data_IF_514268200338
#
_entry.id   IF_514268200338
#
_cell.length_a   1.000
_cell.length_b   1.000
_cell.length_c   1.000
_cell.angle_alpha   90.00
_cell.angle_beta   90.00
_cell.angle_gamma   90.00
#
_symmetry.space_group_name_H-M   'P 1'
#
loop_
_entity.id
_entity.type
_entity.pdbx_description
1 polymer ?
#
# COMPACT_ATOMS: atom_id res chain seq x y z
N UNK A 1 54.60 -23.02 -53.83
CA UNK A 1 53.65 -23.87 -52.93
C UNK A 1 54.37 -24.47 -51.21
N UNK A 2 53.84 -24.24 -50.20
CA UNK A 2 52.15 -24.27 -49.96
C UNK A 2 52.55 -23.88 -48.12
N UNK A 3 51.02 -23.39 -48.04
CA UNK A 3 50.55 -22.90 -46.49
C UNK A 3 50.85 -24.17 -45.20
N UNK A 4 51.69 -23.68 -44.42
CA UNK A 4 51.22 -24.70 -43.39
C UNK A 4 50.32 -24.59 -42.20
N UNK A 5 49.27 -25.30 -43.09
CA UNK A 5 48.26 -25.59 -41.91
C UNK A 5 48.65 -25.71 -40.18
N UNK A 6 48.11 -24.84 -39.37
CA UNK A 6 48.05 -24.97 -38.33
C UNK A 6 46.98 -26.31 -37.50
N UNK A 7 47.00 -27.49 -37.26
CA UNK A 7 46.74 -28.72 -36.87
C UNK A 7 46.10 -28.10 -35.85
N UNK A 8 45.23 -28.08 -35.00
CA UNK A 8 44.47 -27.74 -33.39
C UNK A 8 44.75 -29.33 -33.10
N UNK A 9 45.04 -29.93 -31.95
CA UNK A 9 45.26 -30.89 -31.12
C UNK A 9 43.91 -31.19 -30.88
N UNK A 10 43.62 -33.02 -30.65
CA UNK A 10 42.57 -33.34 -30.83
C UNK A 10 41.56 -32.58 -29.21
N UNK A 11 42.57 -32.76 -28.65
CA UNK A 11 41.98 -31.96 -27.16
C UNK A 11 41.45 -30.40 -26.83
N UNK A 12 42.35 -29.84 -27.74
CA UNK A 12 41.83 -28.66 -28.10
C UNK A 12 40.27 -28.24 -29.23
N UNK A 13 40.19 -29.22 -29.69
CA UNK A 13 38.80 -29.40 -30.50
C UNK A 13 37.77 -29.77 -29.57
N UNK A 14 37.83 -30.94 -28.77
CA UNK A 14 37.18 -31.53 -27.78
C UNK A 14 36.93 -30.29 -26.51
N UNK A 15 37.61 -29.37 -26.04
CA UNK A 15 37.64 -28.10 -25.24
C UNK A 15 37.06 -27.22 -26.30
N UNK A 16 36.97 -26.94 -27.35
CA UNK A 16 36.42 -25.70 -28.24
C UNK A 16 35.00 -26.56 -28.40
N UNK A 17 34.46 -27.67 -28.92
CA UNK A 17 33.43 -28.33 -28.49
C UNK A 17 32.24 -28.14 -26.96
N UNK A 18 33.01 -28.33 -26.53
CA UNK A 18 32.17 -28.12 -25.13
C UNK A 18 32.38 -26.84 -24.69
N UNK A 19 32.98 -25.92 -24.83
CA UNK A 19 32.92 -24.55 -24.70
C UNK A 19 31.55 -24.31 -26.04
N UNK A 20 31.52 -24.47 -27.06
CA UNK A 20 30.67 -24.12 -28.21
C UNK A 20 29.21 -24.62 -27.71
N UNK A 21 29.05 -26.10 -26.65
CA UNK A 21 28.07 -26.22 -26.28
C UNK A 21 27.44 -26.00 -24.93
N UNK A 22 28.27 -25.27 -24.15
CA UNK A 22 28.04 -24.38 -22.95
C UNK A 22 27.57 -22.84 -24.10
N UNK A 23 27.85 -22.51 -24.55
CA UNK A 23 27.48 -21.80 -24.89
C UNK A 23 26.45 -21.50 -25.78
N UNK A 24 25.77 -22.54 -26.75
CA UNK A 24 24.70 -22.52 -27.00
C UNK A 24 23.59 -22.35 -26.04
N UNK A 25 23.92 -23.69 -24.68
CA UNK A 25 23.23 -23.74 -24.13
C UNK A 25 22.69 -22.17 -23.14
N UNK A 26 23.87 -21.71 -23.16
CA UNK A 26 23.40 -20.38 -22.14
C UNK A 26 22.32 -19.51 -23.20
N UNK A 27 23.16 -19.68 -24.75
CA UNK A 27 22.26 -18.70 -25.18
C UNK A 27 20.31 -18.90 -25.71
N UNK A 28 20.44 -20.54 -25.48
CA UNK A 28 19.33 -20.78 -25.75
C UNK A 28 18.31 -20.17 -24.48
N UNK A 29 18.90 -20.63 -23.10
CA UNK A 29 18.35 -19.67 -21.79
C UNK A 29 18.33 -19.13 -21.62
N UNK A 30 19.02 -17.55 -22.09
CA UNK A 30 18.83 -16.15 -22.37
C UNK A 30 17.79 -15.78 -23.25
N UNK A 31 17.99 -16.63 -24.40
CA UNK A 31 16.04 -16.42 -25.39
C UNK A 31 15.26 -16.95 -25.05
N UNK A 32 14.97 -17.48 -23.86
CA UNK A 32 13.49 -18.23 -22.90
C UNK A 32 13.55 -16.90 -21.73
N UNK A 33 14.72 -16.63 -21.00
CA UNK A 33 14.73 -15.48 -20.04
C UNK A 33 14.38 -14.29 -20.47
N UNK A 34 14.13 -14.05 -22.21
CA UNK A 34 14.15 -13.03 -22.80
C UNK A 34 12.60 -12.62 -22.62
N UNK A 35 12.20 -14.07 -23.55
CA UNK A 35 10.41 -14.13 -23.87
C UNK A 35 9.66 -13.79 -22.52
N UNK A 36 10.26 -14.48 -21.56
CA UNK A 36 9.40 -14.53 -20.09
C UNK A 36 9.15 -13.14 -19.65
N UNK A 37 10.47 -12.73 -19.86
CA UNK A 37 10.74 -11.44 -19.45
C UNK A 37 10.06 -10.13 -20.54
N UNK A 38 9.78 -10.70 -21.47
CA UNK A 38 8.92 -9.35 -22.64
C UNK A 38 7.13 -9.60 -22.36
N UNK A 39 7.14 -11.29 -21.59
CA UNK A 39 5.64 -11.41 -21.66
C UNK A 39 4.97 -11.08 -20.28
N UNK A 40 5.99 -10.21 -19.23
CA UNK A 40 6.35 -10.27 -17.80
C UNK A 40 5.81 -8.58 -17.79
N UNK A 41 4.47 -8.22 -17.21
CA UNK A 41 4.05 -6.94 -16.89
C UNK A 41 4.48 -6.72 -15.80
N UNK A 42 5.30 -5.13 -15.64
CA UNK A 42 5.75 -4.74 -14.29
C UNK A 42 5.31 -3.47 -13.90
N UNK A 43 4.58 -3.62 -12.66
CA UNK A 43 3.80 -2.90 -11.92
C UNK A 43 4.59 -1.86 -10.98
N UNK A 44 5.01 -0.95 -10.73
CA UNK A 44 5.39 -0.10 -9.90
C UNK A 44 4.79 0.46 -9.12
N UNK A 45 4.34 0.04 -7.16
CA UNK A 45 3.56 0.92 -6.67
C UNK A 45 4.23 2.07 -5.97
N UNK A 46 3.71 3.16 -6.11
CA UNK A 46 4.37 4.53 -5.57
C UNK A 46 3.13 5.16 -4.93
N UNK A 47 3.27 6.24 -3.98
CA UNK A 47 2.83 6.82 -3.42
C UNK A 47 3.28 7.19 -1.91
N UNK A 48 3.09 7.96 -0.74
CA UNK A 48 3.11 8.66 0.24
C UNK A 48 3.37 7.53 1.47
N UNK A 49 3.92 7.33 2.53
CA UNK A 49 3.93 6.38 3.52
C UNK A 49 2.22 6.39 3.68
N UNK A 50 1.93 5.24 4.47
CA UNK A 50 0.86 4.71 4.98
C UNK A 50 -0.46 4.91 4.06
N UNK A 51 -0.53 5.57 2.55
CA UNK A 51 -1.23 5.09 1.85
C UNK A 51 -2.06 3.83 0.76
N UNK A 52 -1.09 2.84 1.54
CA UNK A 52 -1.78 1.33 1.03
C UNK A 52 -1.19 0.31 0.33
N UNK A 53 -0.17 0.99 -0.66
CA UNK A 53 0.89 0.28 -1.16
C UNK A 53 0.99 -1.46 -1.11
N UNK A 54 1.77 -1.66 0.54
CA UNK A 54 1.90 -2.68 0.63
C UNK A 54 0.24 -3.51 0.92
N UNK A 55 -0.55 -3.13 1.57
CA UNK A 55 -1.98 -3.48 1.72
C UNK A 55 -2.46 -4.25 0.19
N UNK A 56 -2.39 -3.50 -1.19
CA UNK A 56 -2.48 -3.66 -2.38
C UNK A 56 -1.62 -5.46 -2.65
N UNK A 57 0.00 -5.30 -2.26
CA UNK A 57 0.50 -6.16 -2.79
C UNK A 57 0.27 -7.44 -1.87
N UNK A 58 -0.57 -7.28 -0.45
CA UNK A 58 -1.10 -8.28 0.09
C UNK A 58 -2.25 -8.96 -0.39
N UNK A 59 -3.01 -8.24 -0.92
CA UNK A 59 -4.30 -8.19 -1.86
C UNK A 59 -4.16 -8.95 -3.22
N UNK A 60 -2.81 -9.17 -3.85
CA UNK A 60 -2.73 -9.66 -4.82
C UNK A 60 -2.13 -11.07 -4.32
N UNK A 61 -1.32 -11.50 -3.16
CA UNK A 61 -1.02 -12.46 -2.42
C UNK A 61 -2.25 -13.55 -2.48
N UNK A 62 -3.28 -12.74 -1.67
CA UNK A 62 -4.84 -13.47 -1.39
C UNK A 62 -5.22 -14.09 -2.55
N UNK A 63 -5.21 -13.13 -3.71
CA UNK A 63 -5.53 -13.40 -4.69
C UNK A 63 -5.13 -14.06 -5.64
N UNK A 64 -4.28 -14.33 -6.03
CA UNK A 64 -3.07 -14.59 -6.87
C UNK A 64 -1.91 -15.72 -6.59
N UNK A 65 -1.33 -15.57 -5.64
CA UNK A 65 -0.26 -16.38 -5.17
C UNK A 65 -1.01 -17.47 -4.21
N UNK A 66 -0.49 -18.48 -5.04
CA UNK A 66 -1.15 -19.56 -4.14
C UNK A 66 -2.93 -19.47 -4.00
N UNK A 67 -3.25 -19.34 -4.61
CA UNK A 67 -5.13 -19.46 -4.22
C UNK A 67 -4.73 -20.42 -3.23
N UNK A 68 -5.76 -19.96 -2.22
CA UNK A 68 -6.60 -21.20 -1.29
C UNK A 68 -7.05 -22.07 -2.53
N UNK A 69 -6.94 -23.00 -2.29
CA UNK A 69 -7.22 -24.49 -3.08
C UNK A 69 -8.86 -24.44 -2.47
N UNK A 70 -9.94 -23.82 -2.90
CA UNK A 70 -11.30 -23.44 -2.07
C UNK A 70 -11.65 -24.88 -2.15
N UNK A 71 -11.09 -26.02 -2.20
CA UNK A 71 -11.25 -27.50 -1.89
C UNK A 71 -10.36 -28.05 -0.66
N UNK A 72 -9.41 -27.20 -0.13
CA UNK A 72 -8.83 -27.93 0.90
C UNK A 72 -9.32 -27.49 2.32
N UNK A 73 -9.83 -28.13 3.73
CA UNK A 73 -10.62 -28.05 4.76
C UNK A 73 -9.90 -26.48 5.55
N UNK A 74 -9.20 -26.34 5.18
CA UNK A 74 -8.45 -25.08 5.88
C UNK A 74 -7.04 -24.58 5.50
N UNK A 75 -7.10 -23.74 4.59
CA UNK A 75 -6.26 -22.96 3.81
C UNK A 75 -5.50 -21.99 4.43
N UNK A 76 -3.92 -22.15 5.06
CA UNK A 76 -2.96 -22.03 5.79
C UNK A 76 -2.54 -20.28 5.12
N UNK A 77 -3.26 -18.93 5.80
CA UNK A 77 -2.66 -17.50 5.19
C UNK A 77 -0.64 -17.53 5.38
N UNK A 78 -0.02 -18.78 5.77
CA UNK A 78 1.23 -18.14 6.07
C UNK A 78 2.06 -19.11 5.52
N UNK A 79 3.27 -19.11 4.73
CA UNK A 79 4.42 -20.11 4.59
C UNK A 79 4.83 -21.13 4.97
N UNK A 80 4.98 -20.24 6.14
CA UNK A 80 5.28 -21.14 7.58
C UNK A 80 4.91 -20.95 9.07
N UNK A 81 4.96 -22.42 9.83
CA UNK A 81 4.98 -21.32 10.84
C UNK A 81 5.52 -20.48 11.70
N UNK A 82 6.77 -20.03 11.33
CA UNK A 82 7.53 -18.75 11.87
C UNK A 82 7.26 -17.60 11.39
N UNK A 83 6.21 -17.48 9.75
CA UNK A 83 5.95 -16.47 9.54
C UNK A 83 4.15 -16.23 9.94
N UNK A 84 3.64 -16.70 10.59
CA UNK A 84 2.40 -16.93 10.91
C UNK A 84 3.12 -16.05 12.65
N UNK A 85 3.67 -17.13 13.12
CA UNK A 85 4.45 -16.19 14.87
C UNK A 85 5.02 -14.86 14.68
N UNK A 86 5.85 -14.41 13.94
CA UNK A 86 5.96 -13.38 13.38
C UNK A 86 4.95 -12.25 13.16
N UNK A 87 3.94 -12.68 11.89
CA UNK A 87 2.46 -11.81 12.09
C UNK A 87 1.96 -11.90 13.35
N UNK A 88 1.57 -12.42 14.18
CA UNK A 88 0.95 -12.76 15.30
C UNK A 88 1.83 -11.12 15.87
N UNK A 89 2.78 -11.47 16.73
CA UNK A 89 4.07 -10.14 16.70
C UNK A 89 3.35 -9.35 16.10
N UNK A 90 3.54 -8.80 14.98
CA UNK A 90 3.95 -7.51 14.46
C UNK A 90 2.19 -7.15 15.11
N UNK A 91 0.82 -7.64 15.35
CA UNK A 91 0.26 -7.52 15.14
C UNK A 91 -0.42 -7.00 16.35
N UNK A 92 0.29 -7.45 17.57
CA UNK A 92 0.43 -7.78 19.33
C UNK A 92 1.59 -6.00 19.38
N UNK A 93 2.28 -5.81 18.17
CA UNK A 93 3.06 -4.64 18.34
C UNK A 93 2.06 -3.57 17.94
N UNK A 94 1.03 -3.53 17.41
CA UNK A 94 0.55 -2.30 16.43
C UNK A 94 -0.75 -2.05 17.72
N UNK A 95 -1.41 -3.27 18.40
CA UNK A 95 -1.80 -2.97 19.65
C UNK A 95 -1.03 -2.31 20.27
N UNK A 96 -0.37 -2.41 21.08
CA UNK A 96 0.56 -1.58 22.27
C UNK A 96 1.16 -0.04 21.69
N UNK A 97 1.67 -0.33 20.24
CA UNK A 97 1.86 1.35 19.73
C UNK A 97 0.73 2.20 19.48
N UNK A 98 -0.46 1.55 19.04
CA UNK A 98 -1.41 2.37 19.26
C UNK A 98 -2.40 2.90 20.83
N UNK A 99 -2.26 1.91 21.77
CA UNK A 99 -2.94 2.25 22.48
C UNK A 99 -1.80 3.34 23.52
N UNK A 100 -0.40 2.99 23.26
CA UNK A 100 0.42 3.83 24.10
C UNK A 100 0.61 5.15 23.54
N UNK A 101 -0.05 5.37 21.86
CA UNK A 101 -0.17 6.85 21.22
C UNK A 101 -1.14 7.80 21.86
N UNK A 102 -2.48 6.99 22.27
CA UNK A 102 -3.43 7.49 22.21
C UNK A 102 -3.56 7.95 23.58
N UNK A 103 -3.31 7.25 24.84
CA UNK A 103 -2.58 7.68 26.11
C UNK A 103 -1.72 8.57 26.55
N UNK A 104 -0.40 8.39 25.44
CA UNK A 104 0.39 10.05 25.42
C UNK A 104 -0.06 11.16 25.07
N UNK A 105 -1.11 10.99 24.01
CA UNK A 105 -1.34 12.00 23.65
C UNK A 105 -2.61 12.66 24.18
N UNK A 106 -3.54 12.15 25.19
CA UNK A 106 -4.30 12.63 26.27
C UNK A 106 -4.16 13.72 26.50
N UNK A 107 -2.58 13.65 27.33
CA UNK A 107 -2.14 14.78 27.93
C UNK A 107 -1.21 16.24 26.99
N UNK A 108 -1.06 15.58 25.80
CA UNK A 108 -0.19 16.40 25.22
C UNK A 108 -1.45 17.45 23.97
N UNK A 109 -2.58 17.02 23.96
CA UNK A 109 -3.68 17.96 23.03
C UNK A 109 -3.97 19.22 24.17
N UNK A 110 -4.61 20.17 22.78
CA UNK A 110 -4.84 21.16 23.54
C UNK A 110 -6.09 21.13 23.16
N UNK A 111 -7.42 21.68 23.92
CA UNK A 111 -7.21 21.44 25.54
C UNK A 111 -6.77 19.34 25.54
N UNK A 112 -6.15 19.48 27.11
CA UNK A 112 -5.88 18.07 27.52
C UNK A 112 -7.41 17.09 27.10
N UNK A 113 -7.07 15.66 27.10
CA UNK A 113 -8.58 14.84 27.32
C UNK A 113 -8.37 14.28 28.59
N UNK A 114 -8.85 14.51 29.61
CA UNK A 114 -8.65 13.59 31.12
C UNK A 114 -9.64 12.12 30.95
N UNK A 115 -9.03 10.96 31.41
CA UNK A 115 -10.26 10.03 32.07
C UNK A 115 -11.62 10.33 32.19
N UNK A 116 -12.53 9.62 31.50
CA UNK A 116 -14.04 9.62 32.11
C UNK A 116 -14.16 8.81 33.32
N UNK A 117 -13.10 7.82 33.68
CA UNK A 117 -12.70 7.35 35.22
C UNK A 117 -11.44 7.34 35.78
N UNK A 118 -11.97 8.27 36.89
CA UNK A 118 -10.35 8.36 37.45
C UNK A 118 -9.58 7.67 37.89
N UNK A 119 -10.40 6.58 38.34
CA UNK A 119 -10.31 5.21 38.62
C UNK A 119 -8.96 4.20 38.04
N UNK A 120 -9.40 4.36 36.42
CA UNK A 120 -8.47 3.89 35.66
C UNK A 120 -6.85 4.12 35.23
N UNK A 121 -6.78 5.42 36.03
CA UNK A 121 -5.53 6.15 36.45
C UNK A 121 -4.07 5.38 36.19
N UNK A 122 -4.04 4.08 37.14
CA UNK A 122 -3.16 3.47 37.19
C UNK A 122 -2.94 2.26 35.59
N UNK A 123 -3.93 2.47 35.02
CA UNK A 123 -3.79 1.61 34.43
C UNK A 123 -2.72 2.71 32.80
N UNK A 124 -3.44 4.02 32.83
CA UNK A 124 -2.26 4.72 32.41
C UNK A 124 -1.02 4.64 32.17
N UNK A 125 -0.70 4.69 33.35
CA UNK A 125 0.88 4.47 34.35
C UNK A 125 1.65 3.03 33.93
N UNK A 126 0.78 2.04 34.05
CA UNK A 126 1.14 1.14 33.08
C UNK A 126 1.56 1.02 31.98
N UNK A 127 0.95 1.39 31.24
CA UNK A 127 0.50 1.72 29.25
C UNK A 127 1.66 2.32 29.30
N UNK A 128 1.96 3.90 29.64
CA UNK A 128 3.33 4.49 29.73
C UNK A 128 4.82 4.27 30.45
N UNK A 129 4.83 2.94 31.21
CA UNK A 129 5.54 2.32 31.78
C UNK A 129 6.14 1.04 30.86
N UNK A 130 5.40 0.45 29.89
CA UNK A 130 6.01 -0.63 28.99
C UNK A 130 6.00 0.30 27.78
N UNK A 131 5.84 1.77 27.17
CA UNK A 131 6.28 1.84 26.04
C UNK A 131 7.77 2.03 25.67
N UNK A 132 8.68 2.44 26.46
CA UNK A 132 10.07 2.31 26.06
C UNK A 132 10.35 0.69 25.38
N UNK A 133 9.62 -0.57 26.02
CA UNK A 133 10.12 -1.89 26.25
C UNK A 133 9.98 -1.92 24.91
N UNK A 134 11.30 -2.44 23.83
CA UNK A 134 11.13 -3.05 23.08
C UNK A 134 11.23 -4.74 22.69
N UNK A 135 11.19 -5.67 23.99
CA UNK A 135 11.39 -6.71 24.07
C UNK A 135 10.14 -6.80 24.64
N UNK A 136 9.19 -6.57 25.08
CA UNK A 136 7.77 -7.03 25.24
C UNK A 136 7.17 -8.20 25.34
N UNK A 137 6.58 -9.11 26.65
CA UNK A 137 5.97 -10.14 26.62
C UNK A 137 3.97 -9.52 26.48
N UNK A 138 3.45 -10.59 25.78
CA UNK A 138 2.36 -9.62 25.02
C UNK A 138 1.29 -10.51 26.49
N UNK A 139 1.45 -10.28 27.41
CA UNK A 139 0.28 -11.04 28.50
C UNK A 139 -0.93 -10.70 28.80
N UNK A 140 -1.71 -11.43 29.45
CA UNK A 140 -3.03 -10.69 29.29
C UNK A 140 -3.13 -9.91 30.52
N UNK A 141 -2.36 -9.60 31.14
CA UNK A 141 -2.32 -8.10 32.16
C UNK A 141 -2.85 -7.23 31.13
N UNK A 142 -1.42 -7.10 30.17
CA UNK A 142 -1.51 -6.09 29.10
C UNK A 142 -2.98 -6.11 28.56
N UNK A 143 -3.50 -6.75 27.65
CA UNK A 143 -4.55 -6.81 27.09
C UNK A 143 -5.64 -6.65 27.79
N UNK A 144 -6.13 -6.50 28.99
CA UNK A 144 -6.80 -6.43 29.99
C UNK A 144 -6.60 -4.69 30.90
N UNK A 145 -5.41 -4.35 30.13
CA UNK A 145 -5.23 -2.77 30.53
C UNK A 145 -5.93 -1.88 29.80
N UNK A 146 -5.59 -2.57 28.46
CA UNK A 146 -5.64 -2.09 27.14
C UNK A 146 -7.28 -2.00 26.71
N UNK A 147 -7.86 -2.74 26.59
CA UNK A 147 -8.91 -3.04 26.97
C UNK A 147 -10.05 -2.05 27.76
N UNK A 148 -9.89 -2.17 28.81
CA UNK A 148 -10.04 -1.13 29.55
C UNK A 148 -10.27 -0.12 29.62
N UNK A 149 -9.08 0.44 29.19
CA UNK A 149 -8.91 1.77 28.45
C UNK A 149 -9.38 2.18 27.25
N UNK A 150 -9.71 1.30 26.40
CA UNK A 150 -10.42 1.73 25.48
C UNK A 150 -11.90 1.74 25.50
N UNK A 151 -12.38 1.24 26.70
CA UNK A 151 -14.20 1.35 27.02
C UNK A 151 -13.84 2.85 27.57
N UNK A 152 -13.34 3.86 28.25
CA UNK A 152 -13.17 5.08 28.83
C UNK A 152 -13.31 5.85 27.68
N UNK A 153 -14.44 6.19 28.01
CA UNK A 153 -15.07 7.64 27.12
C UNK A 153 -13.87 8.81 26.80
N UNK A 154 -13.25 8.58 27.30
CA UNK A 154 -11.97 10.03 27.76
C UNK A 154 -10.83 9.61 26.30
N UNK A 155 -10.63 8.43 26.87
CA UNK A 155 -9.60 7.40 26.02
C UNK A 155 -10.39 7.51 24.24
N UNK A 156 -11.58 7.43 24.31
CA UNK A 156 -12.45 7.50 22.56
C UNK A 156 -12.21 9.03 22.48
N UNK A 157 -13.09 9.68 23.69
CA UNK A 157 -12.72 11.33 23.19
C UNK A 157 -11.28 11.62 22.27
N UNK A 158 -10.10 11.30 23.39
CA UNK A 158 -8.72 11.65 22.36
C UNK A 158 -8.42 10.84 21.07
N UNK A 159 -9.23 9.50 21.01
CA UNK A 159 -9.02 8.70 19.65
C UNK A 159 -10.22 9.66 18.48
N UNK A 160 -10.82 10.12 18.74
CA UNK A 160 -11.50 11.09 17.71
C UNK A 160 -10.90 12.09 17.32
N UNK A 161 -9.92 12.64 18.10
CA UNK A 161 -8.66 13.76 17.93
C UNK A 161 -7.72 13.16 17.48
N UNK A 162 -7.70 11.53 17.06
CA UNK A 162 -6.36 11.71 16.54
C UNK A 162 -5.41 11.78 14.74
N UNK A 163 -6.35 12.67 14.42
CA UNK A 163 -6.18 13.92 13.22
C UNK A 163 -4.59 14.76 13.65
N UNK A 164 -4.73 15.34 15.07
CA UNK A 164 -3.94 15.69 15.57
C UNK A 164 -2.44 15.50 16.32
N UNK A 165 -2.46 14.50 16.19
CA UNK A 165 -1.15 13.17 16.26
C UNK A 165 -0.76 12.39 15.24
N UNK A 166 0.55 11.31 15.45
CA UNK A 166 0.73 10.44 14.92
C UNK A 166 -0.14 8.93 15.31
N UNK A 167 -1.35 8.64 15.18
CA UNK A 167 -1.73 7.55 15.14
C UNK A 167 -1.85 6.57 14.16
N UNK A 168 -1.41 5.23 14.29
CA UNK A 168 -1.85 4.27 13.13
C UNK A 168 -2.76 4.33 12.74
N UNK A 169 -2.53 4.17 11.10
CA UNK A 169 -4.31 3.67 10.61
C UNK A 169 -3.95 2.12 10.58
N UNK A 170 -4.27 1.56 11.71
CA UNK A 170 -5.13 0.10 12.13
C UNK A 170 -6.60 0.53 12.35
N UNK A 171 -7.53 -0.37 12.44
CA UNK A 171 -8.66 -0.09 12.41
C UNK A 171 -8.78 -0.50 13.86
N UNK A 172 -8.25 0.51 14.71
CA UNK A 172 -7.93 0.68 16.00
C UNK A 172 -9.17 0.39 16.84
N UNK A 173 -10.48 0.12 16.61
CA UNK A 173 -11.44 -0.21 16.92
C UNK A 173 -12.05 -1.95 16.91
N UNK A 174 -11.55 -2.36 15.60
CA UNK A 174 -11.69 -4.15 15.53
C UNK A 174 -10.70 -5.28 16.53
N UNK A 175 -9.29 -4.55 16.43
CA UNK A 175 -8.24 -5.11 17.37
C UNK A 175 -8.80 -4.43 19.03
N UNK A 176 -9.55 -3.94 19.41
CA UNK A 176 -9.88 -3.72 20.90
C UNK A 176 -11.45 -4.06 21.03
N UNK A 177 -11.85 -4.66 19.97
CA UNK A 177 -13.75 -4.86 20.35
C UNK A 177 -13.51 -6.59 20.07
N UNK A 178 -12.94 -7.12 18.98
CA UNK A 178 -12.40 -8.51 19.26
C UNK A 178 -11.91 -8.95 20.59
N UNK A 179 -12.16 -9.90 20.98
CA UNK A 179 -11.83 -10.99 22.35
C UNK A 179 -10.47 -10.77 22.00
N UNK A 180 -9.66 -10.13 22.69
CA UNK A 180 -8.21 -10.69 22.71
C UNK A 180 -7.79 -11.94 23.75
N UNK A 181 -8.56 -12.14 23.87
CA UNK A 181 -8.25 -13.80 23.97
C UNK A 181 -8.06 -15.08 22.97
N UNK A 182 -8.37 -14.95 22.02
CA UNK A 182 -8.10 -15.85 21.02
C UNK A 182 -7.43 -14.66 19.92
N UNK A 183 -6.61 -14.20 19.45
CA UNK A 183 -5.27 -14.25 18.18
C UNK A 183 -4.82 -15.62 17.30
N UNK A 184 -6.44 -15.95 17.49
CA UNK A 184 -5.85 -17.08 16.15
C UNK A 184 -6.29 -16.53 14.64
N UNK A 185 -5.38 -16.04 14.47
CA UNK A 185 -4.99 -15.63 13.02
C UNK A 185 -5.82 -16.50 12.13
N UNK A 186 -7.20 -16.42 11.65
CA UNK A 186 -8.33 -17.52 11.19
C UNK A 186 -8.44 -16.38 10.13
N UNK A 187 -8.58 -15.22 10.39
CA UNK A 187 -9.10 -14.09 9.13
C UNK A 187 -7.87 -13.53 8.32
N UNK A 188 -7.83 -13.58 6.44
CA UNK A 188 -7.13 -12.92 6.13
C UNK A 188 -6.99 -11.41 6.39
N UNK A 189 -8.35 -10.84 6.79
CA UNK A 189 -8.69 -9.24 7.40
C UNK A 189 -7.83 -8.69 8.73
N UNK A 190 -7.20 -9.56 9.55
CA UNK A 190 -5.96 -8.89 10.55
C UNK A 190 -4.96 -8.93 9.55
N UNK A 191 -4.75 -9.61 8.96
CA UNK A 191 -2.95 -9.63 7.89
C UNK A 191 -3.30 -8.49 7.07
N UNK A 192 -4.48 -7.66 6.67
CA UNK A 192 -4.29 -6.89 5.74
C UNK A 192 -3.86 -5.63 6.59
N UNK A 193 -5.11 -5.48 7.47
CA UNK A 193 -4.96 -4.01 8.41
C UNK A 193 -3.69 -4.11 9.39
N UNK A 194 -3.21 -4.90 9.60
CA UNK A 194 -1.59 -5.04 9.73
C UNK A 194 -0.73 -3.93 9.84
N UNK A 195 -0.07 -3.44 10.45
CA UNK A 195 0.82 -1.98 9.53
C UNK A 195 2.21 -2.42 10.53
N UNK A 196 3.23 -2.98 9.13
CA UNK A 196 4.63 -2.90 9.00
C UNK A 196 5.10 -1.61 8.03
N UNK A 197 6.13 -0.93 8.76
CA UNK A 197 7.03 -0.22 8.36
C UNK A 197 7.77 -0.81 6.72
N UNK A 198 7.26 -0.61 5.31
CA UNK A 198 8.60 -0.72 4.85
C UNK A 198 9.15 0.01 4.44
N UNK A 199 10.75 -0.77 4.50
CA UNK A 199 11.80 -0.13 4.57
C UNK A 199 12.20 -0.92 3.03
N UNK A 200 12.90 -0.09 2.35
CA UNK A 200 13.53 -0.78 0.64
C UNK A 200 12.52 -0.85 0.12
N UNK A 201 12.77 -2.60 -0.86
CA UNK A 201 12.11 -2.41 -2.60
C UNK A 201 11.75 -4.02 -2.27
N UNK A 202 10.32 -4.39 -2.36
CA UNK A 202 9.71 -5.95 -2.05
C UNK A 202 9.47 -5.96 -3.35
N UNK A 203 9.57 -7.14 -3.79
CA UNK A 203 9.04 -7.72 -5.69
C UNK A 203 7.78 -9.04 -5.02
N UNK A 204 6.95 -8.58 -5.83
CA UNK A 204 5.62 -10.21 -5.85
C UNK A 204 5.50 -10.25 -7.14
N UNK A 205 5.93 -11.52 -7.79
CA UNK A 205 5.47 -12.19 -9.00
C UNK A 205 4.11 -12.99 -8.91
N UNK A 206 3.33 -13.10 -9.34
CA UNK A 206 1.84 -13.99 -9.59
C UNK A 206 1.72 -13.87 -11.18
N UNK A 207 0.76 -14.55 -11.31
CA UNK A 207 0.03 -15.16 -12.65
C UNK A 207 -1.69 -15.13 -12.56
N UNK A 208 -2.21 -14.32 -13.37
CA UNK A 208 -3.40 -13.85 -13.78
C UNK A 208 -3.96 -14.69 -15.79
N UNK A 209 -5.12 -15.48 -15.09
CA UNK A 209 -5.09 -15.65 -17.11
C UNK A 209 -3.95 -16.28 -17.82
N UNK A 210 -2.85 -16.57 -17.44
CA UNK A 210 -1.42 -17.16 -17.97
C UNK A 210 -0.78 -15.80 -18.57
N UNK A 211 -0.95 -14.52 -17.92
CA UNK A 211 -0.24 -13.45 -18.14
C UNK A 211 0.64 -13.18 -16.67
N UNK A 212 1.67 -12.70 -17.10
CA UNK A 212 2.51 -13.08 -15.62
C UNK A 212 2.89 -11.47 -15.18
N UNK A 213 2.95 -11.33 -13.84
CA UNK A 213 3.01 -9.87 -13.47
C UNK A 213 3.57 -9.67 -12.26
N UNK A 214 4.55 -8.46 -12.09
CA UNK A 214 5.94 -8.78 -11.10
C UNK A 214 5.61 -7.11 -10.52
N UNK A 215 5.24 -7.32 -9.52
CA UNK A 215 5.12 -6.22 -8.73
C UNK A 215 5.85 -5.38 -7.52
N UNK A 216 6.13 -4.44 -7.75
CA UNK A 216 7.74 -3.50 -6.61
C UNK A 216 6.58 -3.11 -6.30
N UNK A 217 6.62 -3.03 -4.42
CA UNK A 217 6.35 -2.07 -3.20
C UNK A 217 7.58 -1.68 -3.05
N UNK A 218 7.33 -0.51 -3.09
CA UNK A 218 9.02 0.58 -2.71
C UNK A 218 7.98 1.32 -1.40
N UNK A 219 9.02 1.59 -0.06
CA UNK A 219 9.07 2.58 1.06
C UNK A 219 8.39 3.83 0.00
N UNK A 220 7.24 4.46 0.88
CA UNK A 220 6.50 5.49 0.85
C UNK A 220 7.35 6.71 1.42
N UNK A 221 8.22 6.49 2.41
CA UNK A 221 8.45 7.79 3.59
C UNK A 221 9.86 8.47 2.94
N UNK A 222 9.64 10.04 2.81
CA UNK A 222 10.73 10.69 2.19
C UNK A 222 12.34 9.93 2.00
N UNK A 223 12.28 9.51 2.74
CA UNK A 223 13.81 9.09 2.91
C UNK A 223 13.99 7.83 2.12
N UNK A 224 13.06 6.61 1.74
CA UNK A 224 13.24 5.66 0.95
C UNK A 224 13.17 6.38 -0.50
N UNK A 225 12.43 7.24 -0.48
CA UNK A 225 12.17 7.61 -2.50
C UNK A 225 13.49 8.02 -3.31
N UNK A 226 14.50 7.66 -2.48
CA UNK A 226 15.79 8.00 -3.12
C UNK A 226 16.08 6.84 -3.64
N UNK A 227 15.60 5.66 -3.13
CA UNK A 227 15.51 4.51 -4.15
C UNK A 227 14.83 3.84 -5.20
N UNK A 228 13.65 4.81 -5.06
CA UNK A 228 12.88 4.80 -6.69
C UNK A 228 13.07 4.35 -8.31
N UNK A 229 14.56 5.34 -7.82
CA UNK A 229 15.27 5.01 -9.95
C UNK A 229 16.04 4.00 -10.31
N UNK A 230 15.76 3.16 -8.51
CA UNK A 230 16.56 1.75 -8.75
C UNK A 230 15.05 1.00 -9.52
N UNK A 231 13.85 1.23 -9.36
CA UNK A 231 13.23 -0.10 -9.56
C UNK A 231 12.72 0.95 -11.46
N UNK A 232 12.49 1.99 -11.84
CA UNK A 232 12.12 2.81 -13.14
C UNK A 232 12.25 2.07 -14.30
N UNK A 233 13.18 1.09 -14.73
CA UNK A 233 13.87 0.32 -15.63
C UNK A 233 12.37 -0.61 -16.25
N UNK A 234 11.68 -0.20 -17.72
CA UNK A 234 11.33 -0.99 -17.93
C UNK A 234 9.76 -1.27 -17.20
N UNK A 235 9.34 -0.03 -16.43
CA UNK A 235 8.10 -0.81 -16.08
C UNK A 235 6.80 -0.75 -17.13
N UNK A 236 5.76 -1.23 -17.14
CA UNK A 236 4.54 -1.09 -17.66
C UNK A 236 3.71 -0.49 -17.42
N UNK A 237 3.36 0.06 -15.98
CA UNK A 237 2.30 1.03 -15.73
C UNK A 237 2.64 1.26 -14.16
N UNK A 238 2.29 2.67 -13.67
CA UNK A 238 2.63 2.76 -12.41
C UNK A 238 1.46 2.93 -11.68
N UNK A 239 1.00 2.30 -10.64
CA UNK A 239 -0.16 2.25 -9.69
C UNK A 239 0.65 3.36 -8.69
N UNK A 240 0.08 4.73 -8.67
CA UNK A 240 0.05 5.82 -7.56
C UNK A 240 -0.95 5.67 -6.64
N UNK A 241 -0.61 5.17 -5.36
CA UNK A 241 -1.52 4.74 -3.99
C UNK A 241 -1.97 6.23 -3.41
N UNK A 242 -3.36 6.42 -2.95
CA UNK A 242 -2.81 7.81 -2.24
C UNK A 242 -4.09 7.51 -1.26
N UNK A 243 -4.03 7.87 0.06
CA UNK A 243 -4.90 8.07 0.97
C UNK A 243 -5.52 9.20 1.04
N UNK A 244 -7.03 8.89 0.57
CA UNK A 244 -7.98 10.01 0.24
C UNK A 244 -8.87 10.43 1.82
N UNK A 245 -9.04 10.06 2.54
CA UNK A 245 -9.30 9.83 3.86
C UNK A 245 -8.81 10.72 4.85
N UNK A 246 -6.69 10.81 4.31
CA UNK A 246 -5.86 11.45 5.17
C UNK A 246 -5.96 13.14 4.98
N UNK A 247 -6.83 13.62 4.50
CA UNK A 247 -7.26 14.86 3.77
C UNK A 247 -7.17 15.90 5.42
N UNK A 248 -7.05 15.76 6.76
CA UNK A 248 -7.34 16.18 7.71
C UNK A 248 -5.98 15.97 8.90
N UNK A 249 -4.81 15.33 7.91
CA UNK A 249 -3.87 14.79 8.56
C UNK A 249 -2.35 15.27 8.42
N UNK A 250 -1.35 15.33 9.05
CA UNK A 250 0.23 15.45 8.53
C UNK A 250 1.19 14.24 8.61
N UNK A 251 1.79 14.67 7.73
CA UNK A 251 2.60 13.68 7.76
C UNK A 251 3.66 13.49 9.41
N UNK A 252 4.46 12.36 8.93
CA UNK A 252 5.05 11.78 10.48
C UNK A 252 6.56 12.49 10.46
N UNK A 253 6.90 12.58 8.64
CA UNK A 253 8.17 13.54 8.96
C UNK A 253 8.29 14.82 9.16
N UNK A 254 7.54 15.71 9.33
CA UNK A 254 7.94 16.67 10.00
C UNK A 254 6.65 16.70 10.35
N UNK A 255 5.32 16.67 10.56
CA UNK A 255 4.53 16.85 11.57
C UNK A 255 3.89 18.36 11.26
N UNK A 256 3.51 18.38 10.20
CA UNK A 256 3.16 20.22 9.61
C UNK A 256 2.68 19.80 8.05
N UNK A 257 3.45 18.96 7.37
CA UNK A 257 2.84 19.12 5.79
C UNK A 257 1.65 18.09 5.60
N UNK A 258 0.56 19.06 4.94
CA UNK A 258 -0.59 17.58 5.27
C UNK A 258 -0.61 16.57 4.39
N UNK A 259 -0.67 15.59 4.70
CA UNK A 259 -0.39 14.17 3.71
C UNK A 259 -0.84 14.27 2.37
N UNK A 260 -2.48 14.51 2.56
CA UNK A 260 -3.23 15.11 1.29
C UNK A 260 -2.33 15.61 0.28
N UNK A 261 -1.63 17.28 0.82
CA UNK A 261 -1.30 17.86 -0.28
C UNK A 261 0.73 17.07 -0.03
N UNK A 262 1.00 16.82 0.64
CA UNK A 262 2.43 15.88 0.06
C UNK A 262 2.17 14.47 -1.47
N UNK A 263 0.97 14.12 -1.04
CA UNK A 263 0.61 13.00 -2.14
C UNK A 263 0.36 13.69 -3.45
N UNK A 264 -0.12 14.94 -3.59
CA UNK A 264 -0.02 15.88 -4.81
C UNK A 264 1.28 16.36 -4.88
N UNK A 265 1.66 16.93 -4.98
CA UNK A 265 3.55 17.46 -4.76
C UNK A 265 4.11 16.15 -5.70
N UNK A 266 3.80 14.84 -4.81
CA UNK A 266 4.55 13.52 -4.87
C UNK A 266 4.16 13.08 -6.41
N UNK A 267 2.62 12.94 -6.74
CA UNK A 267 1.79 12.75 -7.71
C UNK A 267 2.80 13.56 -9.02
N UNK A 268 2.96 14.87 -8.71
CA UNK A 268 3.35 16.20 -9.71
C UNK A 268 4.84 16.17 -10.52
N UNK A 269 5.64 15.24 -9.15
CA UNK A 269 6.78 15.31 -9.31
C UNK A 269 7.50 13.88 -10.35
N UNK A 270 6.10 12.69 -9.29
CA UNK A 270 6.41 11.62 -10.64
C UNK A 270 5.88 12.02 -12.16
N UNK A 271 4.70 12.63 -12.27
CA UNK A 271 3.92 12.76 -13.59
C UNK A 271 5.20 13.25 -14.60
N UNK A 272 5.32 14.09 -13.89
CA UNK A 272 6.64 15.33 -14.72
C UNK A 272 8.01 14.60 -14.95
N UNK A 273 8.15 13.69 -14.52
CA UNK A 273 9.19 13.39 -14.13
C UNK A 273 9.84 12.55 -15.14
N UNK A 274 11.17 13.07 -15.97
CA UNK A 274 11.75 12.84 -17.35
C UNK A 274 11.82 11.07 -17.53
N UNK A 275 12.38 10.62 -16.63
CA UNK A 275 12.65 9.05 -16.59
C UNK A 275 11.05 8.48 -16.80
N UNK A 276 10.11 8.36 -16.58
CA UNK A 276 8.33 8.49 -16.93
C UNK A 276 7.20 8.70 -17.55
N UNK A 277 7.87 10.07 -18.53
CA UNK A 277 7.02 10.36 -19.24
C UNK A 277 6.22 9.98 -20.20
N UNK A 278 6.61 8.25 -20.32
CA UNK A 278 5.82 7.62 -21.87
C UNK A 278 4.71 6.54 -20.60
N UNK A 279 5.23 7.02 -19.55
CA UNK A 279 4.43 5.54 -18.55
C UNK A 279 3.16 6.10 -18.21
N UNK A 280 2.03 5.12 -18.26
CA UNK A 280 0.83 6.04 -17.86
C UNK A 280 0.61 5.54 -16.67
N UNK A 281 0.16 6.30 -15.70
CA UNK A 281 -0.31 5.97 -14.12
C UNK A 281 -1.75 5.59 -14.24
N UNK A 282 -1.47 4.55 -13.25
CA UNK A 282 -3.15 4.11 -12.80
C UNK A 282 -3.05 4.73 -11.16
N UNK A 283 -3.96 5.82 -10.93
CA UNK A 283 -4.26 5.88 -9.42
C UNK A 283 -5.34 5.61 -9.07
N UNK A 284 -5.02 4.92 -7.66
CA UNK A 284 -5.63 4.51 -6.43
C UNK A 284 -5.97 5.24 -5.57
N UNK A 285 -7.36 6.04 -5.43
CA UNK A 285 -7.32 6.76 -4.46
C UNK A 285 -8.01 5.79 -3.20
N UNK A 286 -7.38 5.52 -2.73
CA UNK A 286 -7.92 4.15 -1.41
C UNK A 286 -8.04 4.88 -0.59
N UNK A 287 -8.55 3.96 0.33
CA UNK A 287 -9.41 4.52 2.16
C UNK A 287 -10.44 5.01 1.75
N UNK A 288 -11.70 5.11 0.79
CA UNK A 288 -12.65 5.64 0.57
C UNK A 288 -13.60 5.08 1.95
N UNK A 289 -13.77 4.14 2.42
CA UNK A 289 -14.37 3.52 3.77
C UNK A 289 -13.99 4.17 4.75
N UNK A 290 -13.10 4.64 4.93
CA UNK A 290 -12.60 5.72 6.26
C UNK A 290 -12.66 7.14 5.62
N UNK A 291 -13.02 7.83 4.12
CA UNK A 291 -13.44 9.18 3.63
C UNK A 291 -14.64 9.41 3.49
N UNK A 292 -15.42 7.50 3.66
CA UNK A 292 -17.01 8.39 3.81
C UNK A 292 -17.57 8.44 5.28
N UNK A 293 -16.86 7.87 5.74
CA UNK A 293 -17.05 7.63 7.48
C UNK A 293 -16.59 9.26 8.43
N UNK A 294 -15.24 9.84 7.76
CA UNK A 294 -15.03 11.01 8.55
C UNK A 294 -15.96 12.21 7.94
N UNK A 295 -16.35 11.94 6.34
CA UNK A 295 -17.29 13.01 5.46
C UNK A 295 -18.04 13.50 6.23
N UNK A 296 -19.07 11.83 6.73
CA UNK A 296 -20.36 11.93 7.67
C UNK A 296 -20.67 12.31 8.66
N UNK A 297 -19.57 11.80 9.89
CA UNK A 297 -19.53 12.54 10.72
C UNK A 297 -19.10 13.79 10.97
N UNK A 298 -18.63 14.47 9.51
CA UNK A 298 -18.74 15.70 9.68
C UNK A 298 -17.75 16.82 10.95
N UNK A 299 -16.91 16.25 11.74
CA UNK A 299 -16.36 16.57 12.63
C UNK A 299 -15.09 16.95 11.77
N UNK A 300 -14.44 16.60 11.01
CA UNK A 300 -13.63 17.43 10.42
C UNK A 300 -13.77 17.87 8.80
N UNK A 301 -14.17 19.16 8.46
CA UNK A 301 -14.74 19.75 6.57
C UNK A 301 -13.21 19.74 5.71
N UNK A 302 -13.69 18.93 4.51
CA UNK A 302 -12.46 19.33 3.80
C UNK A 302 -12.37 20.66 3.67
N UNK A 303 -12.98 21.30 3.17
CA UNK A 303 -12.96 22.96 3.08
C UNK A 303 -12.15 23.50 4.35
N UNK A 304 -12.07 23.41 5.46
CA UNK A 304 -10.97 23.66 6.23
C UNK A 304 -9.72 23.54 6.18
N UNK A 305 -9.39 22.61 5.30
CA UNK A 305 -7.57 22.32 4.93
C UNK A 305 -7.55 22.63 3.04
N UNK A 306 -8.82 22.53 2.62
CA UNK A 306 -8.74 22.60 1.05
C UNK A 306 -9.75 23.96 0.83
N UNK A 307 -9.44 25.22 0.61
CA UNK A 307 -10.60 26.18 1.27
C UNK A 307 -11.64 26.12 -0.49
N UNK A 308 -11.16 25.77 -1.79
CA UNK A 308 -11.37 25.70 -3.06
C UNK A 308 -12.67 24.60 -2.89
N UNK A 309 -12.28 23.03 -1.97
CA UNK A 309 -14.00 22.49 -1.88
C UNK A 309 -14.79 23.12 -1.53
N UNK A 310 -14.87 23.88 -1.24
CA UNK A 310 -16.36 24.97 -0.74
C UNK A 310 -16.70 25.71 -2.42
N UNK A 311 -16.23 25.49 -3.07
CA UNK A 311 -17.23 26.28 -4.42
C UNK A 311 -16.84 24.42 -5.62
N UNK A 312 -16.59 23.84 -5.14
CA UNK A 312 -16.43 22.24 -5.99
C UNK A 312 -18.08 22.18 -6.12
N UNK A 313 -18.11 21.72 -7.30
CA UNK A 313 -19.34 21.09 -8.04
C UNK A 313 -19.04 19.79 -8.84
N UNK A 314 -19.70 18.94 -8.45
CA UNK A 314 -19.49 17.47 -9.10
C UNK A 314 -19.53 17.64 -10.86
N UNK A 315 -18.95 16.69 -11.66
CA UNK A 315 -19.06 16.93 -13.33
C UNK A 315 -20.11 16.51 -13.61
N UNK A 316 -20.79 17.02 -13.95
CA UNK A 316 -22.46 16.36 -14.96
C UNK A 316 -21.87 15.17 -15.47
N UNK A 317 -20.65 14.25 -15.80
CA UNK A 317 -20.43 12.94 -16.17
C UNK A 317 -20.08 12.21 -15.24
N UNK A 318 -20.22 12.62 -13.77
CA UNK A 318 -20.16 11.60 -12.26
C UNK A 318 -21.05 10.44 -12.22
N UNK A 319 -20.65 9.42 -12.36
CA UNK A 319 -21.40 8.37 -12.32
C UNK A 319 -21.61 8.25 -10.90
N UNK A 320 -22.50 8.06 -9.41
CA UNK A 320 -22.11 7.95 -7.91
C UNK A 320 -22.37 6.51 -8.07
N UNK A 321 -22.10 6.21 -6.89
CA UNK A 321 -22.35 4.25 -6.71
C UNK A 321 -24.02 4.39 -6.18
N UNK A 322 -24.56 3.59 -6.79
CA UNK A 322 -25.86 3.11 -5.92
C UNK A 322 -26.23 3.41 -4.56
N UNK A 323 -26.50 4.34 -4.08
CA UNK A 323 -26.91 3.96 -2.70
C UNK A 323 -26.29 5.14 -2.01
N UNK A 324 -25.24 5.57 -2.78
CA UNK A 324 -23.73 6.68 -1.82
C UNK A 324 -24.49 7.97 -1.56
N UNK A 325 -23.55 8.49 -0.48
CA UNK A 325 -24.44 9.37 0.46
C UNK A 325 -23.82 11.35 -0.85
N UNK A 326 -24.72 11.94 -1.31
CA UNK A 326 -24.17 12.66 -1.82
C UNK A 326 -22.71 14.18 -2.06
N UNK A 327 -22.70 14.00 -0.45
CA UNK A 327 -21.43 14.58 0.48
C UNK A 327 -20.51 13.48 0.01
N UNK A 328 -20.24 12.45 0.43
CA UNK A 328 -19.17 11.35 -0.06
C UNK A 328 -19.04 11.46 -1.69
N UNK A 329 -19.79 11.05 -2.55
CA UNK A 329 -19.44 11.29 -3.86
C UNK A 329 -19.10 13.02 -3.92
N UNK A 330 -19.31 14.30 -3.52
CA UNK A 330 -18.56 15.13 -3.52
C UNK A 330 -17.22 15.34 -2.99
N UNK A 331 -16.79 14.46 -2.21
CA UNK A 331 -15.41 14.97 -1.31
C UNK A 331 -14.79 13.58 -2.01
N UNK A 332 -14.96 12.34 -2.78
CA UNK A 332 -13.84 11.72 -3.42
C UNK A 332 -14.01 11.86 -4.86
N UNK A 333 -14.55 12.91 -5.55
CA UNK A 333 -15.18 13.55 -6.60
C UNK A 333 -13.72 14.56 -6.44
N UNK A 334 -13.99 15.42 -5.64
CA UNK A 334 -13.16 16.77 -5.35
C UNK A 334 -11.88 15.93 -5.33
N UNK A 335 -11.26 14.97 -4.98
CA UNK A 335 -9.63 14.73 -4.57
C UNK A 335 -9.49 14.02 -5.68
N UNK A 336 -10.29 13.24 -6.64
CA UNK A 336 -9.81 12.98 -8.03
C UNK A 336 -9.66 14.18 -8.46
N UNK A 337 -10.58 14.86 -8.88
CA UNK A 337 -9.86 15.42 -9.86
C UNK A 337 -8.57 16.87 -9.64
N UNK A 338 -8.47 16.60 -8.47
CA UNK A 338 -7.46 17.46 -7.86
C UNK A 338 -6.05 16.80 -8.32
N UNK A 339 -5.97 15.47 -8.44
CA UNK A 339 -5.38 14.64 -9.11
C UNK A 339 -5.31 14.93 -10.50
N UNK A 340 -6.29 14.90 -11.16
CA UNK A 340 -6.39 15.38 -13.14
C UNK A 340 -6.41 16.07 -13.35
N UNK A 341 -6.32 17.41 -12.61
CA UNK A 341 -5.80 19.04 -13.06
C UNK A 341 -3.88 18.44 -12.67
N UNK A 342 -3.53 18.09 -12.61
CA UNK A 342 -1.76 17.66 -12.72
C UNK A 342 -1.95 16.96 -13.94
N UNK A 343 -2.30 16.16 -13.93
CA UNK A 343 -2.15 14.92 -15.32
C UNK A 343 -2.64 15.56 -16.68
N UNK A 344 -3.67 16.52 -16.57
CA UNK A 344 -4.37 17.18 -17.49
C UNK A 344 -3.51 18.86 -18.14
N UNK A 345 -2.61 19.11 -16.84
CA UNK A 345 -1.72 20.48 -17.46
C UNK A 345 -0.75 19.72 -18.24
N UNK A 346 -0.53 18.74 -18.31
CA UNK A 346 0.94 18.34 -19.53
C UNK A 346 0.48 17.86 -20.37
N UNK A 347 -0.24 18.47 -21.28
CA UNK A 347 -1.20 18.30 -22.67
C UNK A 347 -0.34 17.09 -23.75
N UNK A 348 0.89 16.60 -23.21
CA UNK A 348 1.40 16.03 -24.58
C UNK A 348 0.72 14.46 -25.26
N UNK A 349 0.08 14.02 -24.64
CA UNK A 349 -0.79 12.63 -24.86
C UNK A 349 0.00 11.42 -24.80
N UNK A 350 1.32 11.74 -24.40
CA UNK A 350 2.09 10.42 -24.59
C UNK A 350 2.11 9.32 -23.41
N UNK A 351 1.58 9.69 -22.23
CA UNK A 351 1.06 9.09 -20.91
C UNK A 351 -0.39 9.77 -20.36
N UNK A 352 -1.00 8.56 -19.83
CA UNK A 352 -2.70 8.56 -19.42
C UNK A 352 -2.62 8.66 -17.74
N UNK A 353 -3.44 9.13 -17.28
CA UNK A 353 -3.95 8.73 -15.96
C UNK A 353 -5.33 8.28 -15.69
N UNK A 354 -5.55 6.82 -15.08
CA UNK A 354 -6.63 6.01 -14.88
C UNK A 354 -6.75 6.21 -13.82
N UNK A 355 -7.82 7.03 -13.23
CA UNK A 355 -8.22 7.17 -11.56
C UNK A 355 -9.50 6.03 -11.13
N UNK A 356 -9.14 5.61 -10.25
CA UNK A 356 -10.00 4.52 -9.48
C UNK A 356 -9.84 4.60 -8.11
N UNK A 357 -11.51 4.53 -7.52
CA UNK A 357 -11.48 4.90 -6.40
C UNK A 357 -11.20 2.91 -5.50
N UNK A 358 -10.71 3.24 -4.73
CA UNK A 358 -10.48 2.16 -4.17
C UNK A 358 -10.62 1.92 -2.67
N UNK A 359 -10.61 0.57 -2.05
CA UNK A 359 -10.66 0.11 -0.25
C UNK A 359 -9.73 -1.04 -0.46
N UNK A 360 -8.60 -1.15 -0.10
CA UNK A 360 -7.66 -1.67 -0.19
C UNK A 360 -7.27 -2.83 0.65
N UNK A 361 -8.76 -2.84 2.39
CA UNK A 361 -9.09 -3.84 2.93
C UNK A 361 -10.09 -4.60 2.40
N UNK A 362 -10.72 -4.25 1.40
CA UNK A 362 -11.83 -4.91 0.67
C UNK A 362 -11.38 -6.06 -1.05
N UNK A 363 -11.03 -7.38 -0.46
CA UNK A 363 -10.91 -8.05 -1.32
C UNK A 363 -11.40 -8.05 -2.57
N UNK A 364 -12.75 -7.86 -2.73
CA UNK A 364 -13.90 -7.89 -3.59
C UNK A 364 -13.69 -6.47 -4.56
N UNK A 365 -13.33 -5.32 -3.74
CA UNK A 365 -13.23 -4.18 -4.53
C UNK A 365 -11.68 -4.22 -5.28
N UNK A 366 -11.07 -4.60 -4.66
CA UNK A 366 -9.24 -4.92 -5.00
C UNK A 366 -9.39 -5.82 -6.33
N UNK A 367 -10.30 -6.69 -6.40
CA UNK A 367 -10.40 -7.63 -7.15
C UNK A 367 -11.22 -7.26 -8.52
N UNK A 368 -11.89 -6.56 -8.19
CA UNK A 368 -12.51 -6.11 -9.65
C UNK A 368 -12.11 -4.91 -9.94
N UNK A 369 -11.42 -3.35 -9.36
CA UNK A 369 -10.45 -2.68 -10.16
C UNK A 369 -9.24 -3.36 -10.52
N UNK A 370 -8.52 -4.41 -10.54
CA UNK A 370 -7.49 -5.00 -10.87
C UNK A 370 -7.58 -5.57 -12.19
N UNK A 371 -8.89 -6.13 -12.37
CA UNK A 371 -9.50 -6.44 -13.41
C UNK A 371 -9.72 -5.52 -14.58
N UNK A 372 -9.92 -3.88 -13.92
CA UNK A 372 -10.34 -3.41 -14.65
C UNK A 372 -8.96 -2.37 -15.34
N UNK A 373 -8.59 -2.53 -14.42
CA UNK A 373 -6.65 -2.16 -14.66
C UNK A 373 -5.61 -3.10 -15.95
N UNK A 374 -6.24 -4.47 -15.84
CA UNK A 374 -5.71 -5.40 -16.61
C UNK A 374 -5.77 -5.14 -17.90
N UNK A 375 -7.24 -4.57 -18.80
CA UNK A 375 -7.26 -4.33 -19.95
C UNK A 375 -6.69 -3.22 -20.56
N UNK A 376 -6.48 -2.17 -19.53
CA UNK A 376 -5.66 -1.20 -20.02
C UNK A 376 -4.36 -1.77 -19.71
N UNK A 377 -3.92 -2.36 -19.10
CA UNK A 377 -2.24 -2.79 -18.37
C UNK A 377 -2.09 -3.59 -19.81
N UNK A 378 -2.70 -3.81 -20.33
CA UNK A 378 -2.53 -5.07 -21.55
C UNK A 378 -2.10 -4.07 -23.06
N UNK A 379 -2.75 -3.50 -23.17
CA UNK A 379 -3.02 -2.08 -23.90
C UNK A 379 -1.50 -1.56 -24.12
N UNK A 380 -1.65 -1.15 -22.99
CA UNK A 380 -0.30 -0.28 -22.71
C UNK A 380 1.48 -1.18 -22.89
N UNK A 381 1.05 -2.13 -22.61
CA UNK A 381 1.88 -3.09 -23.01
C UNK A 381 2.18 -3.45 -24.18
N UNK A 382 1.26 -3.94 -25.04
CA UNK A 382 1.40 -3.68 -26.42
C UNK A 382 1.67 -2.72 -27.24
N UNK A 383 1.18 -1.33 -26.65
CA UNK A 383 1.75 -0.40 -27.69
C UNK A 383 3.07 -0.14 -26.78
N UNK A 384 3.68 -0.41 -26.14
CA UNK A 384 5.66 -0.46 -25.81
C UNK A 384 5.89 -1.10 -26.71
N UNK A 385 5.44 -1.79 -27.44
CA UNK A 385 6.53 -3.30 -27.95
C UNK A 385 5.52 -2.77 -29.64
N UNK A 386 4.92 -1.86 -30.09
CA UNK A 386 4.59 -1.47 -31.47
C UNK A 386 3.65 -2.53 -32.07
N UNK A 387 2.96 -3.01 -30.81
CA UNK A 387 2.73 -4.56 -31.43
C UNK A 387 0.87 -3.98 -31.63
N UNK A 388 0.38 -2.34 -31.88
CA UNK A 388 -0.90 -2.02 -31.73
C UNK A 388 -0.75 -0.48 -32.55
#
# INVERSE_FOLDING_TARGET
MGCLGNSKTEDQRIDEKAQREANKKIEKQLQKERQAYKATHRLLLLGAGESGKSTIVKQMRILHVNGFNFTAPHPSLFSSHREKKQKIQDIRKNVKDAIVTIVSAMSTLIPPVPLANPEDQFRIEYIKSIAPLSDFDYSQVFFDHAKKLWDDEGVKACFERSNEYQLIDCNTLVVFTCELKLLCLNDAQDLLRCRVLTSGIFETRFQVDKVNFHMFDVGGQRDERRKWIQCFNDVTAIIFVVASSSYNMVIREDNNTNRLREALDLFRSIWNNRWLRTISVILFLNKQDMLAEKVLAGKSKIEDYFPEYARYTIPNEATPEPGEDPRVTRAKFFIRDEFLRISTASGDGRHYCYPHFTCAVDTENIRRVFNDCRDIIQRMHLRQYELL
#
